data_IF_417588684707
#
_entry.id   IF_417588684707
#
_cell.length_a   1.000
_cell.length_b   1.000
_cell.length_c   1.000
_cell.angle_alpha   90.00
_cell.angle_beta   90.00
_cell.angle_gamma   90.00
#
_symmetry.space_group_name_H-M   'P 1'
#
loop_
_entity.id
_entity.type
_entity.pdbx_description
1 polymer ?
#
# COMPACT_ATOMS: atom_id res chain seq x y z
N UNK A 1 20.65 28.20 43.69
CA UNK A 1 21.34 29.43 43.34
C UNK A 1 21.11 29.52 42.16
N UNK A 2 20.22 30.02 41.61
CA UNK A 2 20.01 31.07 41.01
C UNK A 2 20.86 31.76 40.32
N UNK A 3 20.61 31.90 38.89
CA UNK A 3 20.46 33.73 37.74
C UNK A 3 22.16 33.81 37.24
N UNK A 4 22.07 34.27 36.15
CA UNK A 4 21.87 35.13 35.12
C UNK A 4 21.95 34.53 34.13
N UNK A 5 21.37 35.34 32.93
CA UNK A 5 20.05 35.81 32.06
C UNK A 5 20.95 37.13 30.80
N UNK A 6 21.33 37.06 29.78
CA UNK A 6 21.11 38.09 29.17
C UNK A 6 20.75 37.39 27.21
N UNK A 7 19.80 37.78 26.54
CA UNK A 7 19.26 39.32 26.44
C UNK A 7 19.04 39.27 24.99
N UNK A 8 17.62 39.51 24.67
CA UNK A 8 17.04 40.28 23.39
C UNK A 8 17.24 40.00 22.12
N UNK A 9 16.09 39.26 21.64
CA UNK A 9 15.24 40.05 20.39
C UNK A 9 15.34 41.18 19.37
N UNK A 10 15.32 40.20 18.81
CA UNK A 10 14.89 41.52 16.96
C UNK A 10 13.78 40.87 16.19
N UNK A 11 12.72 41.11 15.82
CA UNK A 11 11.75 41.11 15.37
C UNK A 11 11.91 41.66 13.91
N UNK A 12 11.53 41.23 13.09
CA UNK A 12 10.59 41.07 11.44
C UNK A 12 10.94 42.73 10.54
N UNK A 13 11.49 42.45 9.12
CA UNK A 13 10.96 42.89 8.04
C UNK A 13 11.62 44.70 7.91
N UNK A 14 11.25 44.86 6.44
CA UNK A 14 11.03 44.16 4.89
C UNK A 14 11.70 44.68 3.85
N UNK A 15 11.41 43.93 2.78
CA UNK A 15 11.64 44.06 1.73
C UNK A 15 10.77 43.79 0.59
N UNK A 16 10.52 44.69 0.25
CA UNK A 16 9.86 45.08 -0.90
C UNK A 16 10.11 45.56 -2.19
N UNK A 17 9.88 45.13 -3.24
CA UNK A 17 10.12 45.81 -4.75
C UNK A 17 12.07 45.66 -4.64
N UNK A 18 11.65 44.75 -6.24
CA UNK A 18 12.58 44.74 -7.71
C UNK A 18 12.42 43.67 -8.26
N UNK A 19 11.06 43.63 -8.72
CA UNK A 19 11.22 42.94 -10.35
C UNK A 19 12.39 43.64 -10.96
N UNK A 20 13.01 42.70 -12.29
CA UNK A 20 14.26 43.08 -12.99
C UNK A 20 15.08 41.99 -13.44
N UNK A 21 14.22 41.09 -14.32
CA UNK A 21 15.50 40.29 -15.20
C UNK A 21 16.89 39.70 -14.41
N UNK A 22 16.72 38.51 -14.56
CA UNK A 22 18.05 37.24 -14.53
C UNK A 22 17.20 36.34 -15.44
N UNK A 23 17.62 36.28 -16.88
CA UNK A 23 17.41 34.92 -17.53
C UNK A 23 18.83 34.00 -17.04
N UNK A 24 19.00 32.76 -16.98
CA UNK A 24 19.83 31.59 -17.19
C UNK A 24 20.73 31.29 -16.31
N UNK A 25 20.60 30.18 -16.08
CA UNK A 25 20.89 28.68 -16.40
C UNK A 25 20.78 27.84 -15.40
N UNK A 26 20.55 27.04 -15.98
CA UNK A 26 20.18 25.48 -14.88
C UNK A 26 20.90 24.72 -15.90
N UNK A 27 21.44 23.80 -15.60
CA UNK A 27 22.51 22.73 -16.40
C UNK A 27 22.63 23.48 -18.08
N UNK A 28 23.90 24.37 -17.58
CA UNK A 28 25.63 23.86 -18.96
C UNK A 28 26.87 23.93 -18.29
N UNK A 29 27.32 22.38 -17.96
CA UNK A 29 28.91 22.37 -18.10
C UNK A 29 29.51 21.30 -18.24
N UNK A 30 29.31 21.08 -19.76
CA UNK A 30 29.84 20.38 -20.43
C UNK A 30 30.48 19.24 -20.24
N UNK A 31 30.34 18.15 -20.76
CA UNK A 31 31.14 16.87 -20.66
C UNK A 31 30.27 15.75 -21.66
N UNK A 32 30.01 15.73 -23.36
CA UNK A 32 29.73 15.27 -24.44
C UNK A 32 29.74 13.72 -23.92
N UNK A 33 28.23 13.00 -23.99
CA UNK A 33 28.46 11.44 -24.00
C UNK A 33 27.13 11.93 -24.55
N UNK A 34 26.94 10.50 -25.49
CA UNK A 34 25.60 10.26 -25.86
C UNK A 34 24.30 9.83 -25.39
N UNK A 35 22.79 10.25 -25.62
CA UNK A 35 22.29 9.74 -25.54
C UNK A 35 21.97 8.75 -24.99
N UNK A 36 21.77 7.91 -23.39
CA UNK A 36 21.28 6.78 -23.05
C UNK A 36 19.51 6.86 -23.22
N UNK A 37 18.53 7.34 -23.77
CA UNK A 37 17.60 7.06 -24.38
C UNK A 37 17.71 5.22 -25.37
N UNK A 38 18.66 5.68 -25.96
CA UNK A 38 19.05 4.04 -26.83
C UNK A 38 19.45 3.44 -26.67
N UNK A 39 20.04 3.19 -25.21
CA UNK A 39 20.58 1.86 -24.46
C UNK A 39 19.91 0.64 -24.10
N UNK A 40 19.03 1.60 -23.26
CA UNK A 40 17.87 0.79 -22.21
C UNK A 40 16.89 0.25 -22.88
N UNK A 41 16.70 0.91 -24.17
CA UNK A 41 15.14 0.04 -24.71
C UNK A 41 16.06 -1.15 -25.90
N UNK A 42 17.09 -0.84 -25.91
CA UNK A 42 17.96 -2.00 -26.35
C UNK A 42 18.74 -3.64 -25.77
N UNK A 43 18.98 -3.61 -24.25
CA UNK A 43 19.22 -4.78 -23.59
C UNK A 43 17.90 -5.43 -22.89
N UNK A 44 16.67 -5.01 -22.38
CA UNK A 44 15.89 -5.92 -22.18
C UNK A 44 14.58 -5.68 -23.64
N UNK A 45 15.10 -6.80 -24.91
CA UNK A 45 14.24 -6.85 -25.42
C UNK A 45 12.87 -6.70 -25.15
N UNK A 46 11.85 -6.33 -26.22
CA UNK A 46 10.17 -6.38 -26.09
C UNK A 46 9.98 -8.42 -26.48
N UNK A 47 11.04 -8.85 -26.41
CA UNK A 47 11.00 -10.23 -27.63
C UNK A 47 10.59 -10.82 -26.11
N UNK A 48 11.08 -10.78 -25.30
CA UNK A 48 10.54 -11.92 -23.90
C UNK A 48 9.00 -11.48 -23.48
N UNK A 49 8.67 -10.66 -23.40
CA UNK A 49 7.10 -9.63 -23.16
C UNK A 49 6.18 -10.20 -23.77
N UNK A 50 6.24 -9.67 -24.84
CA UNK A 50 5.45 -9.93 -26.28
C UNK A 50 5.55 -11.25 -26.49
N UNK A 51 6.68 -12.20 -26.02
CA UNK A 51 6.18 -13.95 -25.95
C UNK A 51 5.63 -14.05 -24.90
N UNK A 52 5.63 -13.61 -23.88
CA UNK A 52 5.31 -14.09 -22.38
C UNK A 52 3.35 -13.69 -23.34
N UNK A 53 2.97 -12.78 -23.42
CA UNK A 53 1.47 -12.35 -23.94
C UNK A 53 1.22 -12.96 -25.51
N UNK A 54 1.84 -13.30 -26.25
CA UNK A 54 1.53 -14.21 -27.35
C UNK A 54 1.84 -15.48 -26.93
N UNK A 55 2.43 -15.88 -26.21
CA UNK A 55 2.01 -17.71 -25.11
C UNK A 55 0.54 -17.35 -24.69
N UNK A 56 0.18 -16.57 -23.71
CA UNK A 56 -1.12 -16.74 -23.07
C UNK A 56 -2.52 -16.65 -24.26
N UNK A 57 -2.18 -15.38 -25.49
CA UNK A 57 -2.83 -15.53 -26.45
C UNK A 57 -2.95 -17.08 -27.14
N UNK A 58 -1.76 -17.32 -27.93
CA UNK A 58 -1.76 -19.11 -28.02
C UNK A 58 -2.60 -19.98 -27.64
N UNK A 59 -2.28 -19.92 -26.13
CA UNK A 59 -2.93 -21.14 -25.09
C UNK A 59 -4.42 -20.64 -25.09
N UNK A 60 -5.32 -19.27 -25.27
CA UNK A 60 -6.35 -19.15 -25.44
C UNK A 60 -7.54 -19.27 -26.67
N UNK A 61 -6.67 -19.79 -27.56
CA UNK A 61 -6.98 -20.24 -29.11
C UNK A 61 -7.20 -21.19 -28.81
N UNK A 62 -6.66 -22.30 -27.88
CA UNK A 62 -6.37 -23.99 -27.71
C UNK A 62 -7.90 -24.23 -26.66
N UNK A 63 -8.66 -23.02 -25.79
CA UNK A 63 -9.41 -23.65 -25.24
C UNK A 63 -10.76 -22.92 -25.28
N UNK A 64 -11.20 -23.19 -26.37
CA UNK A 64 -12.98 -23.58 -26.34
C UNK A 64 -13.20 -24.01 -24.74
N UNK A 65 -13.14 -23.58 -23.37
CA UNK A 65 -13.93 -23.65 -22.67
C UNK A 65 -15.13 -23.62 -22.28
N UNK A 66 -15.86 -25.07 -22.85
CA UNK A 66 -17.32 -25.50 -22.48
C UNK A 66 -17.59 -24.49 -21.25
N UNK A 67 -18.92 -23.86 -21.05
CA UNK A 67 -19.29 -23.01 -20.16
C UNK A 67 -20.08 -24.02 -18.88
N UNK A 68 -18.84 -24.21 -18.12
CA UNK A 68 -18.91 -25.01 -16.71
C UNK A 68 -19.27 -24.66 -15.73
N UNK A 69 -20.38 -23.84 -15.30
CA UNK A 69 -20.62 -23.31 -13.85
C UNK A 69 -19.74 -23.99 -13.12
N UNK A 70 -19.01 -22.60 -12.16
CA UNK A 70 -18.74 -23.00 -10.97
C UNK A 70 -19.07 -22.90 -9.81
N UNK A 71 -20.24 -22.58 -9.99
CA UNK A 71 -21.12 -22.61 -8.47
C UNK A 71 -21.00 -23.70 -7.63
N UNK A 72 -19.81 -24.12 -7.61
CA UNK A 72 -19.21 -25.26 -7.18
C UNK A 72 -18.69 -25.06 -5.64
N UNK A 73 -18.09 -24.31 -4.74
CA UNK A 73 -17.19 -24.27 -4.22
C UNK A 73 -17.45 -23.44 -2.57
N UNK A 74 -18.89 -22.69 -2.89
CA UNK A 74 -19.24 -22.09 -1.77
C UNK A 74 -20.57 -22.03 -1.11
N UNK A 75 -20.85 -23.97 -0.98
CA UNK A 75 -22.03 -24.65 -0.53
C UNK A 75 -21.48 -24.60 0.99
N UNK A 76 -21.69 -23.58 1.74
CA UNK A 76 -21.32 -23.45 3.15
C UNK A 76 -22.85 -22.97 3.71
N UNK A 77 -23.38 -24.29 3.98
CA UNK A 77 -24.87 -24.52 4.72
C UNK A 77 -24.57 -23.26 5.78
N UNK A 78 -25.59 -22.32 5.65
CA UNK A 78 -26.53 -21.22 6.52
C UNK A 78 -25.94 -22.25 8.04
N UNK A 79 -26.14 -21.86 9.26
CA UNK A 79 -25.59 -22.56 10.44
C UNK A 79 -27.43 -22.06 11.06
N UNK A 80 -27.85 -23.49 11.31
CA UNK A 80 -29.62 -23.38 11.31
C UNK A 80 -30.14 -22.67 12.19
N UNK A 81 -29.58 -21.66 13.05
CA UNK A 81 -29.81 -20.46 13.77
C UNK A 81 -30.16 -18.91 13.49
N UNK A 82 -29.20 -19.18 11.80
CA UNK A 82 -29.37 -17.79 11.00
C UNK A 82 -30.39 -17.73 10.03
N UNK A 83 -31.42 -19.15 9.69
CA UNK A 83 -32.11 -19.26 9.00
C UNK A 83 -33.44 -18.93 9.11
N UNK A 84 -33.93 -18.79 10.33
CA UNK A 84 -35.15 -17.84 10.42
C UNK A 84 -35.80 -16.87 10.31
N UNK A 85 -34.70 -15.85 9.64
CA UNK A 85 -35.29 -14.56 10.07
C UNK A 85 -34.02 -13.26 9.03
N UNK A 86 -33.87 -13.96 8.01
CA UNK A 86 -32.87 -13.17 6.49
C UNK A 86 -33.48 -12.21 5.87
N UNK A 87 -33.42 -10.84 6.10
CA UNK A 87 -34.03 -10.03 4.99
C UNK A 87 -32.63 -9.22 4.46
N UNK A 88 -33.23 -8.58 3.77
CA UNK A 88 -32.35 -7.34 3.03
C UNK A 88 -31.91 -6.44 4.30
N UNK A 89 -32.55 -6.49 5.81
CA UNK A 89 -32.30 -5.51 6.75
C UNK A 89 -30.85 -5.96 7.24
N UNK A 90 -31.25 -7.52 7.38
CA UNK A 90 -30.00 -7.90 7.80
C UNK A 90 -28.89 -8.00 7.39
N UNK A 91 -28.74 -8.44 5.84
CA UNK A 91 -27.50 -7.80 4.76
C UNK A 91 -26.86 -6.51 4.95
N UNK A 92 -27.96 -5.16 5.21
CA UNK A 92 -27.70 -3.73 5.29
C UNK A 92 -26.71 -3.98 6.92
N UNK A 93 -27.63 -4.77 7.92
CA UNK A 93 -27.01 -4.41 9.32
C UNK A 93 -25.34 -5.52 9.24
N UNK A 94 -25.40 -6.28 8.28
CA UNK A 94 -23.90 -6.98 8.03
C UNK A 94 -23.26 -6.46 7.26
N UNK A 95 -23.25 -5.70 6.95
CA UNK A 95 -22.60 -4.82 5.81
C UNK A 95 -22.44 -3.16 6.39
N UNK A 96 -23.09 -2.77 7.30
CA UNK A 96 -22.60 -2.00 8.16
C UNK A 96 -21.87 -2.06 9.77
N UNK A 97 -21.71 -3.19 9.84
CA UNK A 97 -20.80 -3.39 10.77
C UNK A 97 -19.76 -4.84 10.34
N UNK A 98 -19.39 -3.85 8.91
CA UNK A 98 -18.22 -4.87 7.94
C UNK A 98 -18.01 -6.29 8.11
N UNK A 99 -18.88 -7.03 8.21
CA UNK A 99 -18.87 -8.26 8.40
C UNK A 99 -18.79 -9.25 7.11
N UNK A 100 -18.50 -8.89 6.36
CA UNK A 100 -18.58 -9.48 4.65
C UNK A 100 -18.87 -10.61 4.42
N UNK A 101 -17.95 -11.90 5.38
CA UNK A 101 -18.29 -12.91 5.26
C UNK A 101 -20.06 -13.31 4.92
N UNK A 102 -20.52 -13.32 6.53
CA UNK A 102 -21.66 -13.62 6.33
C UNK A 102 -22.52 -12.59 5.98
N UNK A 103 -22.32 -11.18 5.36
CA UNK A 103 -23.28 -10.42 4.38
C UNK A 103 -23.17 -11.03 2.52
N UNK A 104 -22.12 -12.05 2.61
CA UNK A 104 -21.92 -12.88 1.01
C UNK A 104 -23.12 -13.95 1.44
N UNK A 105 -22.81 -14.64 2.60
CA UNK A 105 -23.76 -15.85 2.60
C UNK A 105 -25.14 -15.33 2.90
N UNK A 106 -25.36 -14.44 3.16
CA UNK A 106 -26.51 -14.04 2.96
C UNK A 106 -27.33 -13.42 1.95
N UNK A 107 -26.52 -13.10 0.75
CA UNK A 107 -26.40 -12.92 -0.20
C UNK A 107 -26.92 -13.99 -1.25
N UNK A 108 -26.23 -14.60 -1.50
CA UNK A 108 -26.57 -16.02 -1.88
C UNK A 108 -27.94 -16.80 -1.14
N UNK A 109 -27.69 -16.60 0.15
CA UNK A 109 -29.42 -17.16 0.28
C UNK A 109 -31.02 -16.14 -0.24
N UNK A 110 -30.25 -15.40 0.16
CA UNK A 110 -31.37 -13.72 -0.80
C UNK A 110 -31.80 -13.99 -2.13
N UNK A 111 -30.27 -14.20 -2.91
CA UNK A 111 -31.15 -14.72 -4.74
C UNK A 111 -31.29 -15.74 -4.42
N UNK A 112 -31.22 -16.92 -3.78
CA UNK A 112 -31.73 -18.65 -3.86
C UNK A 112 -33.09 -18.00 -3.96
N UNK A 113 -33.55 -17.34 -2.64
CA UNK A 113 -34.85 -17.09 -2.35
C UNK A 113 -35.81 -15.91 -3.50
N UNK A 114 -34.92 -15.48 -4.77
CA UNK A 114 -35.96 -14.56 -5.52
C UNK A 114 -35.40 -13.32 -5.10
N UNK A 115 -34.84 -13.08 -4.13
CA UNK A 115 -34.86 -11.11 -3.77
C UNK A 115 -33.56 -10.77 -4.67
N UNK A 116 -33.97 -9.28 -5.42
CA UNK A 116 -33.29 -9.29 -6.59
C UNK A 116 -32.60 -7.79 -5.28
N UNK A 117 -31.48 -8.00 -5.50
CA UNK A 117 -30.24 -7.20 -4.80
C UNK A 117 -29.89 -5.80 -6.09
N UNK A 118 -30.01 -4.70 -5.53
CA UNK A 118 -29.59 -3.44 -5.90
C UNK A 118 -27.89 -3.54 -5.99
N UNK A 119 -27.55 -2.16 -7.46
CA UNK A 119 -26.11 -2.28 -7.66
C UNK A 119 -25.89 -1.35 -6.40
N UNK A 120 -26.29 -0.59 -5.40
CA UNK A 120 -25.79 0.51 -4.49
C UNK A 120 -25.27 -0.78 -3.41
N UNK A 121 -25.98 -1.64 -3.27
CA UNK A 121 -25.79 -2.65 -2.15
C UNK A 121 -24.98 -3.88 -2.63
N UNK A 122 -24.43 -4.01 -4.10
CA UNK A 122 -23.52 -5.02 -4.24
C UNK A 122 -22.18 -3.98 -4.06
N UNK A 123 -22.09 -2.89 -4.35
CA UNK A 123 -21.04 -2.63 -4.59
C UNK A 123 -20.51 -1.73 -3.12
N UNK A 124 -21.44 -1.31 -2.01
CA UNK A 124 -20.75 -1.61 -0.83
C UNK A 124 -20.25 -2.84 0.04
N UNK A 125 -21.14 -4.12 -0.60
CA UNK A 125 -20.33 -5.73 0.03
C UNK A 125 -18.99 -5.33 -0.67
N UNK A 126 -18.84 -4.88 -2.35
CA UNK A 126 -17.43 -5.20 -2.81
C UNK A 126 -16.75 -4.33 -2.22
N UNK A 127 -16.81 -2.53 -1.43
CA UNK A 127 -15.96 -1.83 -0.56
C UNK A 127 -15.44 -2.77 0.45
N UNK A 128 -16.49 -3.62 1.02
CA UNK A 128 -15.57 -4.36 2.26
C UNK A 128 -14.90 -5.71 2.00
N UNK A 129 -15.21 -6.30 0.61
CA UNK A 129 -14.55 -7.60 -0.08
C UNK A 129 -12.98 -7.02 -1.00
N UNK A 130 -12.77 -5.83 -0.15
CA UNK A 130 -12.08 -5.56 -0.81
C UNK A 130 -10.66 -5.34 -0.03
N UNK A 131 -10.75 -7.06 0.45
CA UNK A 131 -9.75 -6.91 1.70
C UNK A 131 -8.69 -8.51 1.18
N UNK A 132 -7.86 -8.70 1.71
CA UNK A 132 -6.96 -10.16 1.01
C UNK A 132 -7.61 -11.31 1.38
N UNK A 133 -8.50 -11.20 2.58
CA UNK A 133 -9.15 -12.56 2.46
C UNK A 133 -10.19 -12.89 2.32
N UNK A 134 -10.78 -12.06 1.23
CA UNK A 134 -12.10 -11.99 0.22
C UNK A 134 -11.96 -11.96 -0.98
N UNK A 135 -10.64 -12.47 -1.48
CA UNK A 135 -11.03 -12.57 -2.76
C UNK A 135 -11.88 -13.47 -3.51
N UNK A 136 -12.30 -15.08 -2.83
CA UNK A 136 -13.02 -15.91 -3.71
C UNK A 136 -14.85 -15.06 -3.02
N UNK A 137 -14.54 -14.13 -2.27
CA UNK A 137 -16.67 -13.66 -2.15
C UNK A 137 -15.79 -12.35 -2.83
N UNK A 138 -15.00 -11.86 -3.38
CA UNK A 138 -14.92 -10.69 -4.10
C UNK A 138 -15.05 -11.27 -5.56
N UNK A 139 -15.00 -12.50 -5.90
CA UNK A 139 -15.20 -12.73 -7.41
C UNK A 139 -16.71 -13.24 -7.03
N UNK A 140 -17.44 -13.31 -6.24
CA UNK A 140 -18.93 -13.46 -6.07
C UNK A 140 -19.38 -12.83 -6.33
N UNK A 141 -18.70 -11.32 -5.60
CA UNK A 141 -19.90 -10.26 -5.54
C UNK A 141 -19.71 -9.76 -7.23
N UNK A 142 -18.64 -9.64 -7.19
CA UNK A 142 -18.25 -9.19 -9.29
C UNK A 142 -19.15 -9.88 -9.83
N UNK A 143 -19.10 -11.28 -10.05
CA UNK A 143 -20.31 -12.13 -11.09
C UNK A 143 -21.91 -11.66 -10.56
N UNK A 144 -22.32 -11.45 -9.40
CA UNK A 144 -23.60 -10.21 -9.10
C UNK A 144 -23.54 -9.14 -9.67
N UNK A 145 -22.50 -8.00 -9.93
CA UNK A 145 -22.95 -6.79 -10.33
C UNK A 145 -22.59 -7.30 -11.84
N UNK A 146 -22.09 -8.13 -12.03
CA UNK A 146 -22.19 -8.09 -13.70
C UNK A 146 -23.49 -8.74 -14.44
N UNK A 147 -24.14 -9.65 -13.52
CA UNK A 147 -25.22 -10.60 -13.83
C UNK A 147 -26.49 -9.68 -13.68
N UNK A 148 -26.19 -8.16 -12.57
CA UNK A 148 -27.35 -7.38 -12.69
C UNK A 148 -27.38 -6.48 -13.61
N UNK A 149 -26.42 -5.61 -14.28
CA UNK A 149 -26.22 -4.79 -14.93
C UNK A 149 -25.14 -5.25 -16.19
N UNK A 150 -25.66 -5.59 -17.43
CA UNK A 150 -24.60 -5.35 -18.72
C UNK A 150 -25.43 -4.61 -20.00
N UNK A 151 -24.06 -3.54 -20.43
CA UNK A 151 -23.33 -3.49 -19.66
C UNK A 151 -22.77 -2.56 -18.64
N UNK A 152 -22.14 -3.28 -18.00
CA UNK A 152 -21.91 -2.08 -16.31
C UNK A 152 -21.33 -1.06 -16.75
N UNK A 153 -21.56 -0.27 -16.52
CA UNK A 153 -20.99 1.70 -16.50
C UNK A 153 -19.36 1.55 -15.65
N UNK A 154 -18.86 2.91 -16.22
CA UNK A 154 -17.26 2.64 -15.63
C UNK A 154 -17.16 3.04 -14.05
N UNK A 155 -18.32 3.88 -13.54
CA UNK A 155 -18.11 3.68 -11.96
C UNK A 155 -17.78 2.46 -11.26
N UNK A 156 -19.34 1.67 -11.72
CA UNK A 156 -19.23 0.25 -11.26
C UNK A 156 -17.85 -0.62 -11.22
N UNK A 157 -17.10 -0.78 -12.27
CA UNK A 157 -16.28 -1.19 -13.07
C UNK A 157 -15.27 -1.07 -12.40
N UNK A 158 -14.84 0.33 -11.84
CA UNK A 158 -13.66 1.18 -11.06
C UNK A 158 -14.10 0.76 -10.26
N UNK A 159 -15.11 0.15 -9.11
CA UNK A 159 -15.51 -0.02 -7.74
C UNK A 159 -15.08 -1.72 -7.97
N UNK A 160 -14.85 -2.35 -8.78
CA UNK A 160 -14.72 -3.43 -8.67
C UNK A 160 -13.14 -3.46 -8.70
N UNK A 161 -12.96 -2.87 -9.56
CA UNK A 161 -10.94 -3.08 -9.73
C UNK A 161 -10.10 -2.52 -8.66
N UNK A 162 -10.95 -1.56 -7.70
CA UNK A 162 -10.80 -1.17 -6.50
C UNK A 162 -10.83 -2.68 -4.92
N UNK A 163 -11.84 -2.95 -5.03
CA UNK A 163 -11.90 -4.32 -4.50
C UNK A 163 -11.16 -5.27 -4.88
N UNK A 164 -10.84 -5.54 -6.09
CA UNK A 164 -9.82 -6.32 -6.42
C UNK A 164 -8.39 -6.13 -6.30
N UNK A 165 -7.61 -4.66 -6.35
CA UNK A 165 -6.80 -4.03 -5.62
C UNK A 165 -6.62 -4.29 -4.15
N UNK A 166 -7.53 -4.36 -3.40
CA UNK A 166 -7.60 -4.64 -1.80
C UNK A 166 -7.68 -6.02 -1.78
N UNK A 167 -7.85 -7.07 -2.77
CA UNK A 167 -7.70 -8.72 -2.77
C UNK A 167 -6.25 -9.01 -2.70
N UNK A 168 -5.22 -7.67 -3.08
CA UNK A 168 -4.11 -8.51 -4.09
C UNK A 168 -3.94 -9.12 -5.17
N UNK A 169 -5.21 -9.22 -5.94
CA UNK A 169 -5.43 -9.64 -6.85
C UNK A 169 -5.27 -8.57 -8.74
N UNK A 170 -4.21 -8.07 -8.57
CA UNK A 170 -3.93 -7.76 -9.85
C UNK A 170 -4.26 -8.08 -11.26
N UNK A 171 -4.08 -9.37 -11.27
CA UNK A 171 -4.88 -10.46 -12.89
C UNK A 171 -6.24 -9.88 -12.44
N UNK A 172 -7.36 -10.05 -11.50
CA UNK A 172 -8.63 -10.14 -11.96
C UNK A 172 -9.33 -8.78 -12.25
N UNK A 173 -7.69 -7.78 -11.37
CA UNK A 173 -8.30 -6.24 -11.28
C UNK A 173 -7.97 -5.50 -13.34
N UNK A 174 -6.85 -6.53 -13.65
CA UNK A 174 -6.07 -6.08 -15.00
C UNK A 174 -7.48 -6.41 -15.92
N UNK A 175 -7.72 -7.63 -15.87
CA UNK A 175 -9.08 -8.35 -16.54
C UNK A 175 -10.09 -7.52 -16.63
N UNK A 176 -10.69 -6.64 -15.55
CA UNK A 176 -11.55 -6.11 -15.81
C UNK A 176 -11.38 -4.57 -16.75
N UNK A 177 -10.63 -4.31 -16.16
CA UNK A 177 -10.03 -3.13 -16.88
C UNK A 177 -9.33 -3.48 -18.67
N UNK A 178 -9.12 -4.60 -18.69
CA UNK A 178 -9.03 -4.92 -20.23
C UNK A 178 -10.52 -5.24 -20.95
N UNK A 179 -11.83 -5.55 -20.07
CA UNK A 179 -13.04 -5.65 -21.13
C UNK A 179 -13.58 -4.45 -20.77
N UNK A 180 -13.22 -3.54 -20.05
CA UNK A 180 -13.70 -1.88 -20.40
C UNK A 180 -13.67 -1.65 -21.65
N UNK A 181 -14.90 -1.64 -22.17
CA UNK A 181 -15.10 -0.89 -24.14
C UNK A 181 -14.59 0.58 -24.06
N UNK A 182 -15.05 1.21 -22.89
CA UNK A 182 -14.68 2.61 -22.11
C UNK A 182 -14.01 3.00 -21.08
N UNK A 183 -13.09 3.71 -21.22
CA UNK A 183 -12.27 4.21 -20.00
C UNK A 183 -12.13 5.52 -19.56
N UNK A 184 -12.00 5.97 -19.04
CA UNK A 184 -11.39 7.82 -18.75
C UNK A 184 -10.26 7.77 -17.86
N UNK A 185 -10.09 9.20 -17.37
CA UNK A 185 -8.57 9.77 -16.80
C UNK A 185 -8.59 8.93 -15.31
N UNK A 186 -10.08 8.74 -14.85
CA UNK A 186 -10.36 8.30 -13.46
C UNK A 186 -10.13 6.87 -13.49
N UNK A 187 -10.46 6.13 -14.32
CA UNK A 187 -10.00 4.40 -14.73
C UNK A 187 -9.07 4.62 -14.23
N UNK A 188 -8.12 4.92 -15.54
CA UNK A 188 -6.37 5.17 -15.30
C UNK A 188 -6.09 5.20 -14.09
N UNK A 189 -6.12 6.33 -13.21
CA UNK A 189 -6.17 6.49 -11.93
C UNK A 189 -6.09 5.77 -10.98
N UNK A 190 -7.47 4.91 -10.88
CA UNK A 190 -7.72 3.45 -10.17
C UNK A 190 -6.56 2.21 -10.56
N UNK A 191 -6.48 2.34 -11.77
CA UNK A 191 -5.60 1.10 -11.94
C UNK A 191 -3.92 1.30 -11.67
N UNK A 192 -3.40 2.66 -12.13
CA UNK A 192 -2.07 2.84 -11.41
C UNK A 192 -2.21 2.94 -9.72
N UNK A 193 -3.04 3.28 -9.38
CA UNK A 193 -2.93 3.39 -7.75
C UNK A 193 -3.36 1.30 -7.49
N UNK A 194 -4.28 0.89 -7.84
CA UNK A 194 -3.96 -0.40 -8.05
C UNK A 194 -2.33 -1.41 -8.09
N UNK A 195 -1.17 -0.68 -9.30
CA UNK A 195 -0.27 -1.34 -9.78
C UNK A 195 0.64 -0.89 -8.28
N UNK A 196 0.40 0.18 -8.07
CA UNK A 196 1.15 1.12 -7.00
C UNK A 196 1.15 0.54 -5.72
N UNK A 197 -0.17 0.33 -5.10
CA UNK A 197 -0.66 -0.40 -3.75
C UNK A 197 -0.48 -1.83 -3.63
N UNK A 198 0.41 -2.27 -4.78
CA UNK A 198 0.53 -3.74 -5.29
C UNK A 198 2.11 -3.55 -5.29
N UNK A 199 2.83 -2.88 -5.59
CA UNK A 199 4.25 -3.34 -5.64
C UNK A 199 4.23 -3.06 -7.10
N UNK A 200 3.45 -2.76 -8.51
CA UNK A 200 3.80 -2.90 -9.19
C UNK A 200 4.34 -1.54 -10.47
N UNK A 201 5.30 -0.97 -10.36
CA UNK A 201 5.66 0.10 -10.05
C UNK A 201 5.71 0.64 -11.74
N UNK A 202 6.12 -0.19 -12.02
CA UNK A 202 6.92 -0.38 -14.00
C UNK A 202 5.62 -0.23 -14.31
N UNK A 203 4.82 -1.61 -14.38
CA UNK A 203 3.74 -1.69 -15.23
C UNK A 203 2.70 0.06 -14.73
N UNK A 204 3.22 0.36 -13.60
CA UNK A 204 2.17 1.87 -13.68
C UNK A 204 3.28 2.94 -14.48
N UNK A 205 4.28 3.08 -15.00
CA UNK A 205 4.73 3.78 -15.54
C UNK A 205 4.13 3.37 -17.27
N UNK A 206 4.63 2.10 -17.65
CA UNK A 206 4.13 1.69 -18.54
C UNK A 206 2.68 1.98 -19.23
N UNK A 207 2.04 1.95 -18.58
CA UNK A 207 0.39 2.12 -18.38
C UNK A 207 0.09 3.59 -18.41
N UNK A 208 1.06 4.69 -18.07
CA UNK A 208 0.83 5.72 -18.01
C UNK A 208 1.67 6.24 -19.27
N UNK A 209 2.83 5.77 -20.05
CA UNK A 209 3.14 6.05 -21.09
C UNK A 209 2.00 5.91 -22.67
N UNK A 210 1.45 4.17 -22.27
CA UNK A 210 0.63 4.21 -23.24
C UNK A 210 -0.66 5.20 -23.18
N UNK A 211 -0.92 6.04 -21.78
CA UNK A 211 -1.74 7.11 -22.25
C UNK A 211 -1.95 7.74 -23.00
N UNK A 212 -0.24 8.31 -22.75
CA UNK A 212 0.23 9.59 -23.43
C UNK A 212 0.04 9.11 -25.04
N UNK A 213 0.35 7.91 -25.32
CA UNK A 213 0.99 8.00 -26.90
C UNK A 213 -0.64 7.79 -27.80
N UNK A 214 -1.91 7.23 -26.65
CA UNK A 214 -3.11 7.36 -27.46
C UNK A 214 -3.66 8.61 -27.25
N UNK A 215 -2.92 9.68 -27.27
CA UNK A 215 -3.27 10.93 -26.90
C UNK A 215 -3.80 11.93 -26.39
N UNK A 216 -3.80 10.78 -24.96
CA UNK A 216 -4.89 11.58 -24.34
C UNK A 216 -4.04 12.25 -23.25
N UNK A 217 -4.62 13.47 -22.34
CA UNK A 217 -4.29 14.17 -21.49
C UNK A 217 -4.12 14.08 -19.74
N UNK A 218 -3.23 14.11 -19.67
CA UNK A 218 -3.03 13.68 -18.04
C UNK A 218 -3.43 14.89 -17.58
N UNK A 219 -4.32 14.58 -16.11
CA UNK A 219 -5.10 15.47 -15.42
C UNK A 219 -3.71 15.73 -14.11
N UNK A 220 -4.32 16.65 -13.03
CA UNK A 220 -3.34 16.86 -11.95
C UNK A 220 -3.82 15.29 -11.32
N UNK A 221 -4.66 14.85 -10.88
CA UNK A 221 -4.81 13.54 -10.20
C UNK A 221 -4.41 12.42 -10.86
N UNK A 222 -3.92 12.53 -11.87
CA UNK A 222 -2.42 11.28 -12.96
C UNK A 222 -1.30 11.43 -12.62
N UNK A 223 -1.05 13.01 -12.11
CA UNK A 223 0.32 13.28 -11.90
C UNK A 223 0.74 12.72 -10.74
N UNK A 224 -0.44 13.27 -9.68
CA UNK A 224 -0.23 11.96 -8.91
C UNK A 224 0.02 11.44 -8.33
N UNK A 225 -0.56 10.41 -9.16
CA UNK A 225 -0.21 8.51 -9.35
C UNK A 225 1.20 8.67 -10.04
N UNK A 226 1.69 9.49 -11.16
CA UNK A 226 2.96 9.21 -11.41
C UNK A 226 3.60 9.62 -10.59
N UNK A 227 3.56 10.63 -9.60
CA UNK A 227 4.89 10.83 -8.28
C UNK A 227 4.97 9.46 -7.17
N UNK A 228 3.52 9.16 -6.98
CA UNK A 228 3.56 7.99 -6.33
C UNK A 228 4.42 7.00 -6.72
N UNK A 229 3.97 6.36 -7.97
CA UNK A 229 5.24 5.48 -8.83
C UNK A 229 6.22 5.78 -9.39
N UNK A 230 6.60 7.14 -9.55
CA UNK A 230 7.95 6.86 -8.83
C UNK A 230 8.42 7.35 -7.31
N UNK A 231 7.96 7.42 -6.21
CA UNK A 231 8.35 7.00 -4.84
C UNK A 231 8.31 5.78 -4.86
N UNK A 232 7.82 4.93 -5.30
CA UNK A 232 7.83 3.47 -5.26
C UNK A 232 8.90 2.68 -5.85
N UNK A 233 9.35 3.56 -7.43
CA UNK A 233 10.69 2.70 -8.14
C UNK A 233 11.69 3.42 -7.67
N UNK A 234 11.35 4.79 -6.99
CA UNK A 234 12.99 5.66 -6.82
C UNK A 234 13.06 6.40 -7.66
N UNK A 235 12.54 6.83 -8.94
CA UNK A 235 12.61 7.05 -9.58
C UNK A 235 12.62 8.81 -10.05
N UNK A 236 13.17 9.82 -9.09
CA UNK A 236 13.25 10.73 -8.84
C UNK A 236 13.75 11.60 -10.08
N UNK A 237 14.75 10.95 -11.18
CA UNK A 237 14.64 11.78 -12.29
C UNK A 237 13.28 11.79 -13.13
N UNK A 238 12.38 10.59 -13.45
CA UNK A 238 11.60 10.64 -13.96
C UNK A 238 10.37 11.68 -13.48
N UNK A 239 10.46 11.64 -12.24
CA UNK A 239 9.14 12.11 -11.02
C UNK A 239 9.21 13.97 -11.27
N UNK A 240 10.90 13.92 -11.48
CA UNK A 240 10.90 15.67 -11.59
C UNK A 240 10.98 16.01 -13.00
N UNK A 241 10.97 15.48 -13.59
CA UNK A 241 10.50 15.72 -15.38
C UNK A 241 9.42 15.64 -15.47
N UNK A 242 8.41 14.78 -14.48
CA UNK A 242 6.91 15.03 -14.85
C UNK A 242 6.52 15.98 -14.09
N UNK A 243 6.70 16.44 -13.23
CA UNK A 243 6.48 17.60 -12.54
C UNK A 243 6.82 19.41 -13.31
N UNK A 244 7.80 18.79 -14.13
CA UNK A 244 8.36 19.71 -14.84
C UNK A 244 6.97 19.98 -16.11
N UNK A 245 7.08 18.46 -16.92
CA UNK A 245 5.72 18.83 -18.05
C UNK A 245 4.06 19.00 -17.28
N UNK A 246 4.63 18.56 -15.95
CA UNK A 246 3.34 19.15 -15.55
C UNK A 246 2.21 20.68 -15.79
N UNK A 247 3.09 21.41 -15.56
CA UNK A 247 3.34 22.86 -15.90
C UNK A 247 3.68 23.53 -17.10
N UNK A 248 4.63 23.11 -17.51
CA UNK A 248 5.61 23.53 -19.02
C UNK A 248 4.69 23.00 -20.06
N UNK A 249 4.11 22.01 -20.40
CA UNK A 249 3.85 20.81 -21.33
C UNK A 249 2.12 20.78 -21.40
N UNK A 250 1.78 20.82 -20.16
CA UNK A 250 0.02 20.44 -19.66
C UNK A 250 -0.43 21.47 -18.94
N UNK A 251 0.47 22.79 -19.14
CA UNK A 251 -0.30 24.01 -18.49
C UNK A 251 -0.95 23.79 -16.93
N UNK A 252 -0.74 22.60 -16.22
CA UNK A 252 -1.39 22.34 -14.78
C UNK A 252 -0.86 23.31 -13.68
N UNK A 253 -1.53 23.85 -12.92
CA UNK A 253 -0.95 24.66 -11.78
C UNK A 253 -0.76 23.55 -10.40
N UNK A 254 0.57 23.53 -10.74
CA UNK A 254 0.87 22.57 -9.21
C UNK A 254 0.00 22.66 -7.65
N UNK A 255 -0.97 21.87 -7.26
CA UNK A 255 -1.87 22.12 -6.32
C UNK A 255 -0.41 21.24 -5.10
N UNK A 256 -1.40 21.60 -3.47
CA UNK A 256 -0.46 21.57 -2.39
C UNK A 256 -0.33 19.96 -2.83
N UNK A 257 -1.19 19.14 -2.99
CA UNK A 257 -0.98 17.49 -3.06
C UNK A 257 0.16 17.09 -4.02
N UNK A 258 0.30 17.69 -5.01
CA UNK A 258 1.65 17.71 -5.90
C UNK A 258 2.96 18.07 -5.14
N UNK A 259 2.98 19.33 -4.55
CA UNK A 259 4.21 19.51 -3.93
C UNK A 259 4.67 18.28 -2.75
N UNK A 260 3.12 17.83 -2.16
CA UNK A 260 3.55 16.57 -1.21
C UNK A 260 4.00 15.42 -1.97
N UNK A 261 3.63 15.09 -2.70
CA UNK A 261 3.92 14.22 -3.75
C UNK A 261 5.44 14.47 -4.44
N UNK A 262 5.46 15.08 -4.45
CA UNK A 262 7.19 15.51 -5.15
C UNK A 262 8.08 15.24 -3.67
N UNK A 263 7.73 16.14 -2.58
CA UNK A 263 8.80 15.93 -1.76
C UNK A 263 8.67 14.53 -1.30
N UNK A 264 7.54 13.81 -0.88
CA UNK A 264 7.86 12.32 -0.50
C UNK A 264 8.88 11.62 -1.47
N UNK A 265 8.51 11.95 -2.37
CA UNK A 265 9.20 11.13 -3.61
C UNK A 265 10.71 11.42 -3.04
N UNK A 266 11.32 12.49 -3.62
CA UNK A 266 12.42 12.91 -3.41
C UNK A 266 13.14 12.21 -1.27
N UNK A 267 12.31 12.84 -0.66
CA UNK A 267 12.64 12.23 0.98
C UNK A 267 13.08 10.57 1.09
N UNK A 268 11.92 10.03 0.61
CA UNK A 268 11.51 8.42 0.26
C UNK A 268 13.03 8.12 0.15
N UNK A 269 13.67 8.37 -1.30
CA UNK A 269 14.87 8.59 -2.01
C UNK A 269 16.00 8.85 -1.47
N UNK A 270 15.74 9.24 0.03
CA UNK A 270 17.11 9.66 0.30
C UNK A 270 17.49 11.30 0.05
N UNK A 271 16.52 12.17 -0.87
CA UNK A 271 17.21 13.54 -1.28
C UNK A 271 16.60 14.36 -0.45
N UNK A 272 17.21 14.35 1.03
CA UNK A 272 16.62 15.35 1.91
C UNK A 272 16.75 16.55 1.71
N UNK A 273 18.25 17.03 1.24
CA UNK A 273 18.89 18.22 1.31
C UNK A 273 17.56 18.79 -0.01
N UNK A 274 17.43 18.27 -1.17
CA UNK A 274 16.82 18.74 -2.75
C UNK A 274 15.36 18.67 -1.96
N UNK A 275 14.56 17.81 -1.24
CA UNK A 275 13.63 17.64 -0.41
C UNK A 275 13.15 18.73 0.26
N UNK A 276 14.32 19.33 1.34
CA UNK A 276 13.78 20.45 1.93
C UNK A 276 14.32 21.97 0.67
N UNK A 277 15.13 22.45 -0.34
CA UNK A 277 14.66 23.12 -0.88
C UNK A 277 13.94 23.17 -1.85
N UNK A 278 13.41 21.92 -2.28
CA UNK A 278 12.15 22.07 -3.35
C UNK A 278 10.66 22.63 -2.33
N UNK A 279 10.69 22.01 -0.63
CA UNK A 279 9.39 22.97 -0.10
C UNK A 279 9.65 24.61 0.00
N UNK A 280 11.45 25.00 0.71
CA UNK A 280 11.24 26.14 0.85
C UNK A 280 11.31 26.92 -0.52
N UNK A 281 11.08 26.44 -1.74
CA UNK A 281 10.67 26.79 -2.90
C UNK A 281 9.19 27.50 -3.39
N UNK A 282 8.38 26.72 -2.33
CA UNK A 282 6.99 26.65 -3.08
C UNK A 282 6.99 27.74 -3.35
N UNK A 283 5.48 27.78 -3.68
CA UNK A 283 4.68 29.75 -4.03
C UNK A 283 3.74 29.70 -3.40
N UNK A 284 3.33 28.72 -1.87
CA UNK A 284 2.36 28.55 -0.63
C UNK A 284 3.09 28.17 -0.01
N UNK A 285 2.68 28.80 1.18
CA UNK A 285 3.29 28.00 2.63
C UNK A 285 2.73 26.43 2.55
N UNK A 286 3.70 25.84 3.14
CA UNK A 286 3.63 24.21 3.09
C UNK A 286 2.57 23.59 3.88
N UNK A 287 1.96 23.06 3.90
CA UNK A 287 1.10 22.06 5.02
C UNK A 287 1.77 21.23 6.00
N UNK A 288 0.85 21.10 7.05
CA UNK A 288 1.55 19.90 7.91
C UNK A 288 1.61 19.08 7.51
N UNK A 289 1.15 18.40 6.82
CA UNK A 289 1.52 16.95 5.95
C UNK A 289 2.68 16.99 5.63
N UNK A 290 3.69 18.23 4.77
CA UNK A 290 4.57 18.04 3.95
C UNK A 290 6.10 18.31 5.32
N UNK A 291 5.91 19.11 5.54
CA UNK A 291 6.76 19.15 7.04
C UNK A 291 6.22 17.93 7.92
N UNK A 292 5.53 16.82 8.19
CA UNK A 292 5.19 15.80 8.88
C UNK A 292 6.11 14.92 8.07
N UNK A 293 5.54 14.69 6.46
CA UNK A 293 6.60 14.03 5.93
C UNK A 293 7.94 13.95 5.71
N UNK A 294 8.56 15.31 6.06
CA UNK A 294 9.76 15.60 5.74
C UNK A 294 10.54 15.11 6.98
N UNK A 295 9.55 15.24 7.79
CA UNK A 295 10.19 15.16 9.59
C UNK A 295 10.48 13.50 9.57
N UNK A 296 9.12 12.74 9.05
CA UNK A 296 9.43 11.01 9.72
C UNK A 296 11.00 10.77 8.43
N UNK A 297 10.10 11.12 7.36
CA UNK A 297 11.72 10.78 6.37
C UNK A 297 12.85 10.74 6.69
N UNK A 298 13.24 12.06 7.15
CA UNK A 298 14.90 12.28 7.39
C UNK A 298 15.07 11.95 8.62
N UNK A 299 14.24 11.51 9.58
CA UNK A 299 14.32 10.62 10.68
C UNK A 299 14.65 9.15 10.46
N UNK A 300 14.53 8.75 8.98
CA UNK A 300 14.50 7.11 8.93
C UNK A 300 15.47 6.82 8.06
N UNK A 301 15.82 8.25 7.40
CA UNK A 301 17.78 8.26 6.93
C UNK A 301 18.47 8.67 8.08
N UNK A 302 18.15 8.92 9.34
CA UNK A 302 19.16 8.93 9.92
C UNK A 302 19.61 10.98 10.01
N UNK A 303 19.15 11.77 9.78
CA UNK A 303 19.11 12.43 9.74
C UNK A 303 18.24 13.39 10.60
N UNK A 304 18.80 13.53 11.97
CA UNK A 304 17.73 13.63 13.22
C UNK A 304 17.69 15.44 13.28
N UNK A 305 18.38 16.20 12.55
CA UNK A 305 18.49 17.76 12.85
C UNK A 305 17.80 17.85 12.20
N UNK A 306 17.33 17.59 10.77
CA UNK A 306 16.52 18.25 9.79
C UNK A 306 14.88 17.52 10.57
N UNK A 307 15.23 16.32 10.83
CA UNK A 307 13.99 15.63 11.40
C UNK A 307 13.09 16.72 12.91
N UNK A 308 14.10 17.05 14.05
CA UNK A 308 13.51 18.13 14.42
C UNK A 308 13.26 19.04 14.43
N UNK A 309 13.84 19.67 13.52
CA UNK A 309 13.58 21.06 12.65
C UNK A 309 11.84 21.08 11.77
N UNK A 310 11.83 19.96 11.43
CA UNK A 310 10.53 19.76 10.75
C UNK A 310 9.75 19.58 12.25
N UNK A 311 9.56 18.69 13.14
CA UNK A 311 9.04 18.61 14.15
C UNK A 311 8.50 19.43 15.13
N UNK A 312 9.46 20.79 15.17
CA UNK A 312 9.51 22.32 15.57
C UNK A 312 8.28 22.97 14.79
N UNK A 313 8.28 22.98 13.08
CA UNK A 313 7.41 23.52 12.62
C UNK A 313 6.07 22.34 12.47
N UNK A 314 6.07 20.97 12.39
CA UNK A 314 4.62 20.38 12.89
C UNK A 314 4.01 21.35 13.80
N UNK A 315 4.74 21.17 15.34
CA UNK A 315 4.17 21.70 16.26
C UNK A 315 3.31 22.92 16.52
N UNK A 316 3.92 23.67 15.70
CA UNK A 316 3.95 24.98 15.70
C UNK A 316 2.64 25.26 14.81
N UNK A 317 2.12 24.40 13.45
CA UNK A 317 1.64 24.53 12.90
C UNK A 317 0.07 23.35 13.01
N UNK A 318 0.15 22.60 13.68
CA UNK A 318 -0.37 21.64 14.40
C UNK A 318 0.04 20.62 15.55
N UNK A 319 0.12 21.12 16.51
CA UNK A 319 0.52 20.05 18.18
C UNK A 319 -0.07 18.98 18.06
N UNK A 320 -1.50 18.72 17.36
CA UNK A 320 -1.89 17.11 17.80
C UNK A 320 -1.30 16.77 16.95
N UNK A 321 -0.49 16.52 16.35
CA UNK A 321 0.23 15.42 15.45
C UNK A 321 1.28 15.24 15.47
N UNK A 322 1.96 15.68 16.75
CA UNK A 322 3.13 15.21 17.16
C UNK A 322 2.40 14.51 18.69
N UNK A 323 2.25 12.75 18.80
CA UNK A 323 2.28 12.07 19.59
C UNK A 323 3.54 12.25 20.11
N UNK A 324 3.89 11.48 21.95
CA UNK A 324 5.27 11.23 22.46
C UNK A 324 6.01 9.97 21.75
N UNK A 325 5.62 9.79 20.70
CA UNK A 325 6.28 8.42 19.78
C UNK A 325 6.49 9.04 19.00
N UNK A 326 6.23 9.59 18.00
CA UNK A 326 6.43 10.78 16.46
C UNK A 326 7.20 11.90 17.44
N UNK A 327 7.57 12.58 18.68
CA UNK A 327 7.98 13.05 18.87
C UNK A 327 9.86 12.78 19.51
N UNK A 328 9.82 11.40 19.20
CA UNK A 328 10.78 10.17 19.69
C UNK A 328 11.64 9.75 18.12
N UNK A 329 10.78 10.21 16.95
CA UNK A 329 11.50 9.89 16.04
C UNK A 329 10.66 8.73 14.99
N UNK A 330 10.01 7.75 15.60
CA UNK A 330 9.16 6.79 15.28
C UNK A 330 7.69 6.72 14.01
N UNK A 331 7.59 6.70 13.31
CA UNK A 331 6.58 6.89 12.18
C UNK A 331 5.09 6.47 13.15
N UNK A 332 4.50 7.10 13.35
CA UNK A 332 3.47 7.59 13.66
C UNK A 332 2.12 6.53 13.26
N UNK A 333 2.14 5.47 13.96
CA UNK A 333 0.39 4.93 13.64
C UNK A 333 -0.44 5.86 14.76
N UNK A 334 -1.43 5.99 14.04
CA UNK A 334 -2.17 6.86 14.87
C UNK A 334 -2.81 6.20 16.01
N UNK A 335 -2.89 6.91 16.90
CA UNK A 335 -3.05 6.44 18.70
C UNK A 335 -5.00 5.97 18.49
N UNK A 336 -5.59 6.82 17.42
CA UNK A 336 -6.69 6.25 17.47
C UNK A 336 -7.15 4.55 16.78
N UNK A 337 -6.51 3.56 16.58
CA UNK A 337 -6.38 2.50 15.55
C UNK A 337 -6.34 1.53 17.23
N UNK A 338 -6.04 2.14 18.31
CA UNK A 338 -5.60 1.46 19.63
C UNK A 338 -7.17 1.27 20.67
N UNK A 339 -8.10 2.12 20.11
CA UNK A 339 -9.39 2.07 20.68
C UNK A 339 -10.11 0.47 20.59
N UNK A 340 -9.69 -0.34 22.03
CA UNK A 340 -10.29 -1.44 22.21
C UNK A 340 -11.59 -1.32 22.21
N UNK A 341 -12.18 -2.16 20.88
CA UNK A 341 -13.61 -3.33 20.89
C UNK A 341 -13.69 -3.71 21.94
N UNK A 342 -14.35 -3.39 23.09
CA UNK A 342 -14.58 -4.77 23.67
C UNK A 342 -14.79 -6.18 23.12
N UNK A 343 -14.95 -7.24 23.50
CA UNK A 343 -15.38 -8.87 23.11
C UNK A 343 -16.42 -8.66 23.10
N UNK A 344 -17.45 -9.26 21.76
CA UNK A 344 -18.73 -9.61 21.64
C UNK A 344 -17.99 -10.51 21.96
N UNK A 345 -18.83 -11.50 22.87
CA UNK A 345 -18.79 -13.01 23.10
C UNK A 345 -19.73 -13.66 22.49
N UNK A 346 -19.27 -14.58 21.37
CA UNK A 346 -18.87 -15.60 20.38
C UNK A 346 -18.57 -15.85 18.99
N UNK A 347 -17.90 -16.15 18.83
CA UNK A 347 -17.25 -16.62 17.74
C UNK A 347 -16.08 -18.06 17.93
N UNK A 348 -16.19 -19.12 17.67
CA UNK A 348 -15.61 -20.25 17.37
C UNK A 348 -14.29 -19.89 16.52
N UNK A 349 -13.33 -20.41 16.55
CA UNK A 349 -12.14 -20.22 16.00
C UNK A 349 -11.71 -20.00 14.59
N UNK A 350 -11.56 -18.80 14.07
CA UNK A 350 -11.09 -18.11 13.06
C UNK A 350 -9.68 -19.03 12.75
N UNK A 351 -9.09 -19.26 11.70
CA UNK A 351 -7.84 -19.85 11.10
C UNK A 351 -7.56 -19.07 9.96
N UNK A 352 -7.27 -17.55 11.59
CA UNK A 352 -5.96 -16.30 10.56
C UNK A 352 -5.28 -15.91 12.10
N UNK A 353 -4.29 -15.54 12.05
CA UNK A 353 -3.50 -15.21 13.08
C UNK A 353 -3.62 -13.70 13.79
N UNK A 354 -5.02 -13.71 14.33
CA UNK A 354 -5.19 -12.30 15.07
C UNK A 354 -4.38 -12.92 16.68
N UNK A 355 -3.51 -12.50 16.75
CA UNK A 355 -2.82 -12.88 18.07
C UNK A 355 -3.49 -12.73 19.31
N UNK A 356 -3.83 -13.54 19.77
CA UNK A 356 -4.61 -13.70 21.15
C UNK A 356 -3.18 -13.86 22.05
N UNK A 357 -3.34 -12.92 23.64
CA UNK A 357 -1.95 -13.69 24.17
C UNK A 357 -2.16 -15.10 24.49
N UNK A 358 -1.18 -15.95 23.93
CA UNK A 358 -0.99 -17.32 24.25
C UNK A 358 -1.08 -18.11 25.43
N UNK A 359 -1.69 -18.30 26.30
CA UNK A 359 -1.67 -18.61 27.03
C UNK A 359 -1.34 -19.75 27.33
N UNK A 360 -0.33 -20.00 27.94
CA UNK A 360 0.86 -21.15 28.15
C UNK A 360 0.47 -22.60 28.32
N UNK A 361 -0.91 -22.80 28.36
CA UNK A 361 -1.61 -24.01 28.30
C UNK A 361 -1.85 -24.68 26.46
N UNK A 362 -1.41 -24.27 25.43
CA UNK A 362 -1.91 -24.38 24.21
C UNK A 362 -1.24 -26.07 23.60
N UNK A 363 -1.65 -26.65 23.48
CA UNK A 363 -0.87 -28.26 23.34
C UNK A 363 0.08 -28.33 22.00
N UNK A 364 -0.16 -27.53 21.21
CA UNK A 364 1.07 -27.24 20.08
C UNK A 364 1.87 -26.58 20.13
N UNK A 365 2.10 -25.25 21.40
CA UNK A 365 3.10 -24.26 21.55
C UNK A 365 4.53 -25.08 21.92
N UNK A 366 4.82 -25.83 21.72
CA UNK A 366 5.85 -27.14 21.45
C UNK A 366 6.45 -26.88 19.99
N UNK A 367 5.89 -27.25 19.63
CA UNK A 367 5.85 -27.47 17.81
C UNK A 367 5.92 -25.63 17.48
N UNK A 368 5.40 -24.93 17.84
CA UNK A 368 5.67 -23.58 17.32
C UNK A 368 7.07 -23.12 17.59
N UNK A 369 7.62 -23.30 19.22
CA UNK A 369 9.00 -22.49 19.40
C UNK A 369 9.95 -23.51 19.14
N UNK A 370 9.52 -24.42 18.90
CA UNK A 370 10.72 -25.33 18.19
C UNK A 370 10.81 -25.07 16.28
N UNK A 371 9.76 -24.88 15.60
CA UNK A 371 9.69 -24.31 14.59
C UNK A 371 10.01 -22.86 14.38
N UNK A 372 9.77 -22.09 15.03
CA UNK A 372 10.14 -21.10 15.54
C UNK A 372 12.02 -20.54 16.04
N UNK A 373 12.45 -21.53 16.66
CA UNK A 373 14.43 -21.60 16.94
C UNK A 373 15.00 -22.15 15.80
N UNK A 374 14.23 -23.02 15.29
CA UNK A 374 15.01 -23.06 13.54
C UNK A 374 15.37 -22.28 12.82
N UNK A 375 13.83 -21.61 12.65
CA UNK A 375 13.84 -20.09 11.50
C UNK A 375 14.80 -18.91 11.96
N UNK A 376 14.87 -19.11 13.01
CA UNK A 376 15.67 -18.11 14.02
C UNK A 376 17.41 -18.12 13.85
N UNK A 377 17.64 -19.77 13.96
CA UNK A 377 19.07 -19.96 13.39
C UNK A 377 19.06 -19.87 12.34
N UNK A 378 18.35 -20.22 11.19
CA UNK A 378 18.58 -20.40 9.50
C UNK A 378 18.37 -18.46 9.54
N UNK A 379 17.90 -17.97 9.48
CA UNK A 379 17.74 -16.12 9.81
C UNK A 379 19.52 -16.14 10.03
N UNK A 380 19.86 -16.48 11.00
CA UNK A 380 20.73 -16.30 11.94
C UNK A 380 22.21 -16.51 10.92
N UNK A 381 22.21 -17.58 10.89
CA UNK A 381 23.07 -18.40 9.22
C UNK A 381 23.12 -17.35 8.25
N UNK A 382 22.21 -17.16 7.91
CA UNK A 382 21.70 -16.07 6.76
C UNK A 382 22.58 -14.34 7.03
N UNK A 383 23.10 -14.55 7.95
CA UNK A 383 23.74 -13.26 8.90
C UNK A 383 22.70 -12.39 9.10
N UNK A 384 21.42 -12.51 9.56
CA UNK A 384 20.26 -11.49 10.12
C UNK A 384 20.80 -11.10 11.52
N UNK A 385 20.76 -9.95 11.64
CA UNK A 385 21.09 -8.94 12.96
C UNK A 385 19.64 -8.08 13.02
N UNK A 386 19.29 -8.28 14.30
CA UNK A 386 18.05 -7.51 14.24
C UNK A 386 18.91 -5.99 14.62
N UNK A 387 17.97 -5.22 14.01
CA UNK A 387 17.93 -3.73 13.99
C UNK A 387 17.43 -3.19 15.50
N UNK A 388 17.82 -3.34 16.60
CA UNK A 388 17.27 -2.88 17.81
C UNK A 388 16.91 -1.26 18.08
N UNK A 389 17.44 -0.45 16.62
CA UNK A 389 17.10 1.08 16.64
C UNK A 389 16.01 1.42 16.57
N UNK A 390 15.29 0.84 16.05
CA UNK A 390 13.67 0.88 15.41
C UNK A 390 12.65 0.52 16.64
N UNK A 391 13.68 -0.51 17.41
CA UNK A 391 12.39 -0.56 19.35
C UNK A 391 12.53 -0.27 19.96
N UNK A 392 14.01 0.67 20.03
CA UNK A 392 14.30 1.29 21.31
C UNK A 392 13.49 2.42 22.73
N UNK A 393 12.22 2.52 21.77
CA UNK A 393 11.31 3.41 22.99
C UNK A 393 10.25 2.23 23.32
N UNK A 394 10.31 1.21 22.31
CA UNK A 394 9.03 0.56 22.49
C UNK A 394 9.84 -0.90 23.76
N UNK A 395 10.92 -1.33 23.90
CA UNK A 395 11.51 -2.19 24.60
C UNK A 395 12.05 -1.59 25.90
N UNK A 396 12.08 0.08 26.44
CA UNK A 396 11.81 0.67 27.13
C UNK A 396 10.44 0.89 28.18
N UNK A 397 9.13 0.54 26.79
CA UNK A 397 7.89 0.58 27.33
C UNK A 397 7.19 -0.88 27.64
N UNK A 398 7.71 -1.87 27.39
CA UNK A 398 7.31 -3.37 27.46
C UNK A 398 8.17 -4.25 28.30
N UNK A 399 7.51 -3.98 28.73
CA UNK A 399 7.41 -5.23 30.25
C UNK A 399 7.85 -6.75 30.05
N UNK A 400 7.83 -7.23 28.74
CA UNK A 400 7.87 -8.54 28.25
C UNK A 400 8.43 -8.71 26.69
N UNK A 401 9.98 -9.10 26.64
CA UNK A 401 10.62 -9.33 25.29
C UNK A 401 9.72 -9.83 24.12
N UNK A 402 8.40 -10.78 24.67
CA UNK A 402 7.94 -11.67 23.52
C UNK A 402 7.09 -10.73 22.89
N UNK A 403 7.06 -9.26 23.09
CA UNK A 403 5.98 -8.27 22.83
C UNK A 403 7.17 -7.25 21.84
N UNK A 404 8.04 -7.77 21.51
CA UNK A 404 8.61 -7.14 20.31
C UNK A 404 8.10 -7.40 18.98
N UNK A 405 7.68 -6.42 18.11
CA UNK A 405 7.45 -6.27 16.75
C UNK A 405 8.32 -6.99 15.39
N UNK A 406 9.08 -7.66 15.84
CA UNK A 406 9.15 -9.05 15.35
C UNK A 406 9.21 -10.12 15.75
N UNK A 407 8.79 -10.10 16.66
CA UNK A 407 8.74 -11.41 17.91
C UNK A 407 7.18 -11.95 17.12
N UNK A 408 6.15 -10.87 17.21
CA UNK A 408 4.55 -11.34 16.67
C UNK A 408 4.76 -11.47 15.54
N UNK A 409 5.49 -10.94 14.38
CA UNK A 409 5.59 -11.44 13.06
C UNK A 409 6.14 -13.13 12.95
N UNK A 410 7.21 -13.19 13.64
CA UNK A 410 7.78 -14.41 13.33
C UNK A 410 6.74 -15.56 13.71
N UNK A 411 6.21 -15.67 14.55
CA UNK A 411 5.20 -16.40 15.45
C UNK A 411 3.91 -16.35 13.76
N UNK A 412 3.25 -15.26 13.73
CA UNK A 412 2.36 -15.12 12.37
C UNK A 412 2.98 -16.20 11.51
N UNK A 413 4.15 -16.06 11.02
CA UNK A 413 4.78 -16.51 9.88
C UNK A 413 4.74 -18.37 10.20
N UNK A 414 5.20 -18.55 11.32
CA UNK A 414 5.54 -19.73 12.12
C UNK A 414 4.22 -21.28 11.35
N UNK A 415 3.28 -19.94 12.37
CA UNK A 415 1.83 -20.41 12.18
C UNK A 415 1.12 -20.77 11.05
N UNK A 416 1.67 -19.61 10.28
CA UNK A 416 1.14 -20.03 8.48
C UNK A 416 1.68 -20.80 8.09
N UNK A 417 3.07 -21.12 8.06
CA UNK A 417 4.07 -22.56 7.80
C UNK A 417 3.30 -23.68 8.16
N UNK A 418 2.89 -24.05 9.44
CA UNK A 418 2.91 -24.99 10.02
C UNK A 418 1.29 -25.40 9.34
N UNK A 419 0.22 -24.62 8.99
CA UNK A 419 -1.11 -24.61 8.41
C UNK A 419 -1.23 -24.59 6.88
N UNK A 420 -0.23 -24.15 6.43
CA UNK A 420 -0.61 -23.87 4.87
C UNK A 420 0.08 -25.12 4.00
N UNK A 421 -0.35 -25.51 3.21
CA UNK A 421 0.45 -26.32 2.00
C UNK A 421 1.83 -25.99 1.73
N UNK A 422 2.98 -26.94 1.45
CA UNK A 422 4.00 -26.66 0.97
C UNK A 422 4.24 -26.06 -0.21
N UNK A 423 5.22 -24.68 -0.45
CA UNK A 423 4.77 -23.89 -1.70
C UNK A 423 4.20 -22.93 -1.69
N UNK A 424 2.49 -23.01 -0.62
CA UNK A 424 2.10 -21.86 -1.07
C UNK A 424 2.36 -20.47 -0.28
N UNK A 425 2.02 -19.62 -1.02
CA UNK A 425 1.95 -17.69 -0.19
C UNK A 425 1.77 -17.85 1.30
N UNK A 426 2.63 -16.62 1.77
CA UNK A 426 2.33 -16.66 3.34
C UNK A 426 1.75 -15.17 3.28
N UNK A 427 0.26 -15.18 3.77
CA UNK A 427 -0.11 -13.30 4.17
C UNK A 427 0.31 -13.03 5.40
N UNK A 428 0.77 -11.96 5.72
CA UNK A 428 0.73 -11.27 7.30
C UNK A 428 -0.20 -9.67 7.02
N UNK A 429 -1.21 -9.89 7.63
CA UNK A 429 -2.00 -8.48 7.60
C UNK A 429 -1.33 -8.02 8.66
N UNK A 430 -0.93 -6.78 9.23
CA UNK A 430 -1.08 -5.81 9.71
C UNK A 430 -1.45 -4.68 9.57
N UNK A 431 -2.21 -3.70 10.78
CA UNK A 431 -2.53 -2.41 10.41
C UNK A 431 -1.79 -1.46 10.97
N UNK A 432 -0.52 -1.85 11.05
CA UNK A 432 1.19 -1.34 11.22
C UNK A 432 1.86 -0.92 9.87
N UNK A 433 2.53 0.02 9.87
CA UNK A 433 4.05 0.15 9.45
C UNK A 433 4.93 -0.41 8.88
N UNK A 434 5.30 -1.46 8.24
CA UNK A 434 6.12 -2.10 8.22
C UNK A 434 7.77 -1.32 8.30
N UNK A 435 8.55 -1.50 9.68
CA UNK A 435 9.50 -1.22 10.22
C UNK A 435 10.87 -2.02 9.39
N UNK A 436 12.27 -1.26 9.47
CA UNK A 436 12.92 -1.69 8.40
C UNK A 436 13.63 -3.15 9.14
N UNK A 437 13.55 -3.27 10.11
CA UNK A 437 14.04 -4.88 11.05
C UNK A 437 13.26 -5.61 10.43
N UNK A 438 11.97 -5.54 10.43
CA UNK A 438 10.98 -6.96 10.08
C UNK A 438 10.56 -6.59 8.42
N UNK A 439 10.80 -5.87 7.64
CA UNK A 439 11.06 -5.91 6.38
C UNK A 439 12.35 -6.96 5.93
N UNK A 440 13.44 -6.84 6.68
CA UNK A 440 14.90 -7.19 6.00
C UNK A 440 14.90 -8.96 6.52
N UNK A 441 13.88 -9.02 7.86
CA UNK A 441 13.65 -10.36 8.24
C UNK A 441 12.86 -10.99 7.32
N UNK A 442 11.28 -10.77 6.54
CA UNK A 442 11.08 -11.19 5.47
C UNK A 442 11.24 -11.38 4.06
N UNK A 443 12.11 -10.62 3.76
CA UNK A 443 13.43 -11.00 2.37
C UNK A 443 14.02 -12.44 3.09
N UNK A 444 14.68 -12.52 4.09
CA UNK A 444 15.58 -13.26 4.38
C UNK A 444 14.55 -14.75 4.94
N UNK A 445 13.30 -14.55 5.16
CA UNK A 445 12.10 -15.66 5.29
C UNK A 445 11.79 -16.45 4.10
N UNK A 446 11.47 -15.20 3.11
CA UNK A 446 11.03 -15.75 1.69
C UNK A 446 11.87 -16.71 1.15
N UNK A 447 13.69 -16.33 1.16
CA UNK A 447 14.75 -17.37 0.54
C UNK A 447 14.47 -18.70 1.90
N UNK A 448 14.63 -18.27 2.78
CA UNK A 448 14.39 -19.54 4.05
C UNK A 448 13.37 -21.22 3.79
N UNK A 449 12.00 -19.89 3.21
CA UNK A 449 10.95 -20.61 3.19
C UNK A 449 10.53 -21.63 1.42
N UNK A 450 11.36 -20.56 0.86
CA UNK A 450 11.51 -20.94 -0.58
C UNK A 450 9.73 -20.59 -0.96
N UNK A 451 9.17 -19.99 0.11
CA UNK A 451 7.76 -18.86 -0.55
C UNK A 451 7.34 -17.52 -0.38
N UNK A 452 6.60 -16.87 -1.53
CA UNK A 452 5.92 -15.97 -1.39
C UNK A 452 5.37 -15.34 -0.31
N UNK A 453 6.00 -14.55 0.19
CA UNK A 453 5.54 -13.91 1.99
C UNK A 453 5.12 -12.38 1.22
N UNK A 454 4.11 -12.21 1.80
CA UNK A 454 2.90 -11.16 0.88
C UNK A 454 2.31 -10.27 2.50
N UNK A 455 2.99 -9.25 3.04
CA UNK A 455 3.26 -8.48 4.13
C UNK A 455 2.38 -7.22 3.56
N UNK A 456 0.86 -7.02 4.47
CA UNK A 456 0.08 -5.61 4.36
C UNK A 456 0.77 -5.06 4.89
N UNK A 457 0.81 -3.37 5.16
CA UNK A 457 1.30 -2.58 5.75
C UNK A 457 0.42 -1.60 5.76
N UNK A 458 0.16 -0.44 6.73
CA UNK A 458 -1.19 0.79 6.65
C UNK A 458 -0.99 1.27 5.28
N UNK A 459 -0.59 1.39 4.53
CA UNK A 459 0.20 2.07 2.86
C UNK A 459 -0.48 1.21 2.03
N UNK A 460 0.77 -0.07 1.93
CA UNK A 460 1.07 -0.86 0.64
C UNK A 460 1.21 -2.59 0.75
N UNK A 461 0.95 -3.35 -0.13
CA UNK A 461 1.38 -4.29 0.04
C UNK A 461 3.44 -4.69 -0.55
N UNK A 462 3.47 -5.68 0.60
CA UNK A 462 5.10 -6.06 0.23
C UNK A 462 5.09 -7.88 -0.18
N UNK A 463 5.46 -7.64 -1.31
CA UNK A 463 5.86 -9.20 -2.24
C UNK A 463 7.14 -9.50 -1.41
N UNK A 464 7.46 -10.09 -0.57
CA UNK A 464 8.58 -10.47 -0.66
C UNK A 464 9.16 -11.47 -1.11
N UNK A 465 9.88 -12.32 -2.44
CA UNK A 465 10.47 -13.04 -3.43
C UNK A 465 11.41 -13.26 -3.31
N UNK A 466 12.18 -14.62 -2.93
CA UNK A 466 13.60 -14.72 -3.45
C UNK A 466 14.85 -13.62 -2.58
N UNK A 467 14.46 -13.03 -1.18
CA UNK A 467 15.24 -11.93 -0.70
C UNK A 467 14.98 -10.53 -1.05
N UNK A 468 14.22 -10.83 -2.32
CA UNK A 468 13.78 -9.50 -2.44
C UNK A 468 12.45 -8.62 -2.07
N UNK A 469 12.56 -7.56 -1.90
CA UNK A 469 11.32 -7.03 -1.94
C UNK A 469 10.35 -6.26 -3.16
N UNK A 470 9.38 -6.35 -3.09
CA UNK A 470 8.90 -5.33 -4.60
C UNK A 470 8.88 -4.02 -4.41
N UNK A 471 8.81 -3.44 -3.26
CA UNK A 471 9.29 -2.22 -2.89
C UNK A 471 10.68 -1.36 -3.18
N UNK A 472 11.70 -2.21 -3.57
CA UNK A 472 12.70 -1.67 -3.75
C UNK A 472 13.84 -0.92 -2.17
N UNK A 473 12.96 -0.89 -1.10
CA UNK A 473 13.42 -0.20 0.00
C UNK A 473 12.96 1.12 0.16
N UNK A 474 11.54 1.28 -0.23
CA UNK A 474 11.05 2.30 -0.86
C UNK A 474 9.81 2.70 -0.21
N UNK A 475 9.85 2.13 1.16
CA UNK A 475 8.38 1.66 1.64
C UNK A 475 7.52 2.78 2.31
#
# INVERSE_FOLDING_TARGET
MVRLWCGKLRLWKPYLALATQSRNSWFCSGGGAPSHHLHILKKYGSSEITEMINRYKRNVAGHTLTQNSMVGQYKTTVSPSVAQNVTIETFDSLCIQGNWREAVEVLDYLENKGYAMDLIRLLGLAKLCGKPEALEAARVVHECIIALVSPCDVGSRNAIIEMYSGCCSVDDALKVFEEMPEWNSGTLCVMMRCFVNNGYGEEAIDLFTRFKEEGNKPNGEIFNQVFSTCTLTGDVKEGSLQFQAMYREYGIVPSMEHYHSVTKMLATSGHLDEALNFVERMPMEPSVDVWETLMNLSRVHGDVELGDRCAELVEKLDATRLDKVSSAGLVATKASDFVKKEPSTRSEPYFYSTFRPVDSSHPQMNIIYETLMSLRSQLKEMGYVPDTRYYRSLIMAMENKEQIFGYREEIAVVESLLKSKPRSAITLLTNIRIVGDCHDMMKLMSVITGRDMIKRDAKIYHLFKNGVCRCNNLW
#
